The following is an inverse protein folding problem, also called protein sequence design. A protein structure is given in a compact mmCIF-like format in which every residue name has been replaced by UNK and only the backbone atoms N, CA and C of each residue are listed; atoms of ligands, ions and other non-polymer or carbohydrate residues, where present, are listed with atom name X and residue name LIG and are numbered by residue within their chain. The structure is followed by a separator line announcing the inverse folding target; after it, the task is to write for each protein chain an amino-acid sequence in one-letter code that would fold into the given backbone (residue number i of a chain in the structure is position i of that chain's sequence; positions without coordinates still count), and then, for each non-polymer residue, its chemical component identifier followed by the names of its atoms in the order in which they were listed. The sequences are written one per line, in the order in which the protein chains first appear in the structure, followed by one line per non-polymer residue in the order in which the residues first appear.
data_IF_606801271808
#
_entry.id   IF_606801271808
#
_cell.length_a   1.000
_cell.length_b   1.000
_cell.length_c   1.000
_cell.angle_alpha   90.00
_cell.angle_beta   90.00
_cell.angle_gamma   90.00
#
_symmetry.space_group_name_H-M   'P 1'
#
loop_
_entity.id
_entity.type
_entity.pdbx_description
1 polymer ?
#
# COMPACT_ATOMS: atom_id res chain seq x y z
N UNK A 1 -17.77 6.52 -7.64
CA UNK A 1 -16.44 6.27 -9.11
C UNK A 1 -15.40 5.99 -8.86
N UNK A 2 -15.15 5.16 -9.43
CA UNK A 2 -14.48 3.60 -8.75
C UNK A 2 -13.06 4.20 -8.03
N UNK A 3 -12.97 3.42 -6.75
CA UNK A 3 -11.72 4.08 -5.79
C UNK A 3 -10.57 2.92 -6.40
N UNK A 4 -9.68 4.24 -7.41
CA UNK A 4 -8.07 3.46 -7.37
C UNK A 4 -7.46 4.07 -8.53
N UNK A 5 -8.12 5.07 -9.44
CA UNK A 5 -7.38 5.81 -10.62
C UNK A 5 -6.52 7.10 -9.94
N UNK A 6 -5.48 7.63 -10.39
CA UNK A 6 -4.79 8.76 -10.11
C UNK A 6 -4.74 9.11 -11.91
N UNK A 7 -4.81 10.22 -12.07
CA UNK A 7 -4.90 10.97 -13.31
C UNK A 7 -3.55 11.53 -12.58
N UNK A 8 -2.49 11.31 -13.47
CA UNK A 8 -1.39 12.59 -13.27
C UNK A 8 -1.17 13.08 -14.80
N UNK A 9 -0.93 14.22 -14.45
CA UNK A 9 0.09 14.92 -15.76
C UNK A 9 1.34 15.94 -15.12
N UNK A 10 2.19 15.43 -15.75
CA UNK A 10 3.38 16.28 -16.21
C UNK A 10 3.70 16.73 -17.18
N UNK A 11 4.34 18.02 -17.04
CA UNK A 11 4.78 18.61 -18.11
C UNK A 11 6.36 18.99 -18.54
N UNK A 12 6.57 18.02 -19.70
CA UNK A 12 7.81 18.50 -20.15
C UNK A 12 8.38 19.14 -20.73
N UNK A 13 9.31 19.72 -21.07
CA UNK A 13 9.97 21.56 -22.11
C UNK A 13 9.28 21.14 -23.08
N UNK A 14 8.52 20.33 -23.89
CA UNK A 14 7.62 20.41 -25.06
C UNK A 14 6.90 19.42 -25.31
N UNK A 15 6.62 18.58 -24.21
CA UNK A 15 5.59 17.28 -24.12
C UNK A 15 5.03 17.10 -22.81
N UNK A 16 3.47 16.78 -23.45
CA UNK A 16 3.38 16.35 -21.57
C UNK A 16 2.59 14.88 -21.48
N UNK A 17 2.85 14.12 -19.92
CA UNK A 17 2.41 13.01 -20.39
C UNK A 17 1.24 13.05 -19.14
N UNK A 18 -0.09 12.69 -20.18
CA UNK A 18 -0.67 12.77 -19.61
C UNK A 18 -1.91 10.71 -19.12
N UNK A 19 -1.48 10.15 -18.11
CA UNK A 19 -1.71 8.88 -17.71
C UNK A 19 -2.48 8.51 -16.37
N UNK A 20 -3.21 7.26 -16.83
CA UNK A 20 -3.84 6.77 -15.72
C UNK A 20 -2.66 5.57 -15.05
N UNK A 21 -2.52 5.65 -14.19
CA UNK A 21 -1.37 5.33 -13.17
C UNK A 21 -2.06 4.41 -12.57
N UNK A 22 -2.14 2.78 -11.68
CA UNK A 22 -2.27 2.07 -10.98
C UNK A 22 -1.51 2.45 -9.90
N UNK A 23 -2.33 2.03 -9.17
CA UNK A 23 -1.24 2.54 -7.60
C UNK A 23 -0.44 2.45 -7.10
N UNK A 24 0.16 1.48 -7.76
CA UNK A 24 2.00 1.20 -7.44
C UNK A 24 2.60 2.07 -8.48
N UNK A 25 2.30 2.30 -9.59
CA UNK A 25 3.04 2.77 -10.59
C UNK A 25 2.90 4.97 -10.03
N UNK A 26 1.83 4.84 -9.63
CA UNK A 26 1.51 6.35 -9.25
C UNK A 26 2.09 6.66 -7.32
N UNK A 27 2.50 5.59 -6.98
CA UNK A 27 3.50 5.39 -5.67
C UNK A 27 5.01 5.87 -6.26
N UNK A 28 5.50 5.71 -7.46
CA UNK A 28 6.66 5.55 -7.43
C UNK A 28 6.55 6.67 -7.92
N UNK A 29 5.57 7.19 -9.09
CA UNK A 29 6.02 8.50 -9.65
C UNK A 29 5.84 9.62 -8.44
N UNK A 30 5.24 9.58 -7.14
CA UNK A 30 5.21 10.26 -6.22
C UNK A 30 5.91 10.86 -5.11
N UNK A 31 7.00 9.20 -5.38
CA UNK A 31 8.19 9.62 -5.02
C UNK A 31 9.56 9.98 -5.76
N UNK A 32 9.26 9.83 -7.42
CA UNK A 32 10.22 10.78 -7.82
C UNK A 32 9.76 12.36 -7.87
N UNK A 33 8.40 12.48 -7.69
CA UNK A 33 7.64 14.04 -8.02
C UNK A 33 7.58 14.83 -7.00
N UNK A 34 8.27 13.83 -6.04
CA UNK A 34 8.37 14.90 -4.03
C UNK A 34 9.74 15.81 -4.23
N UNK A 35 10.91 15.64 -5.45
CA UNK A 35 11.72 16.68 -5.76
C UNK A 35 11.12 17.49 -6.04
N UNK A 36 9.96 17.93 -6.55
CA UNK A 36 9.17 19.19 -6.74
C UNK A 36 8.47 19.86 -6.07
N UNK A 37 7.42 21.04 -6.26
CA UNK A 37 6.48 21.10 -5.40
C UNK A 37 4.73 20.45 -6.42
N UNK A 38 3.80 20.14 -5.12
CA UNK A 38 2.70 19.20 -6.06
C UNK A 38 1.39 20.22 -4.93
N UNK A 39 0.77 20.62 -5.95
CA UNK A 39 -0.61 21.29 -5.75
C UNK A 39 -1.77 20.59 -6.30
N UNK A 40 -2.86 20.25 -5.26
CA UNK A 40 -4.35 20.00 -5.53
C UNK A 40 -4.89 20.98 -6.01
N UNK A 41 -5.73 20.85 -7.16
CA UNK A 41 -7.00 21.66 -7.64
C UNK A 41 -8.10 20.86 -7.61
N UNK A 42 -9.33 21.40 -7.44
CA UNK A 42 -10.91 20.52 -7.83
C UNK A 42 -11.27 21.24 -9.20
N UNK A 43 -11.06 20.32 -10.02
CA UNK A 43 -11.64 20.61 -11.36
C UNK A 43 -12.88 19.81 -12.21
N UNK A 44 -13.24 20.39 -13.10
CA UNK A 44 -14.42 19.65 -13.95
C UNK A 44 -13.65 18.95 -14.78
N UNK A 45 -13.22 17.50 -15.20
CA UNK A 45 -12.50 16.88 -15.59
C UNK A 45 -13.46 16.15 -16.57
N UNK A 46 -13.29 15.87 -17.95
CA UNK A 46 -12.46 17.11 -18.64
C UNK A 46 -13.64 18.15 -18.70
N UNK A 47 -12.21 19.72 -19.10
CA UNK A 47 -13.03 20.79 -18.96
C UNK A 47 -13.34 21.44 -20.36
N UNK A 48 -13.99 22.45 -20.10
CA UNK A 48 -14.55 23.03 -21.75
C UNK A 48 -13.23 23.30 -22.73
N UNK A 49 -12.24 22.68 -22.94
CA UNK A 49 -11.30 23.32 -23.96
C UNK A 49 -11.27 22.09 -25.52
N UNK A 50 -10.83 22.74 -26.44
CA UNK A 50 -11.33 22.29 -27.83
C UNK A 50 -10.08 21.81 -28.49
N UNK A 51 -10.09 20.83 -29.10
CA UNK A 51 -9.05 20.38 -29.85
C UNK A 51 -8.48 21.01 -31.13
N UNK A 52 -9.50 22.26 -31.69
CA UNK A 52 -9.39 22.64 -32.65
C UNK A 52 -8.25 23.52 -33.28
N UNK A 53 -7.25 24.25 -31.74
CA UNK A 53 -6.05 24.62 -32.05
C UNK A 53 -4.84 23.97 -32.21
N UNK A 54 -4.18 23.18 -32.86
CA UNK A 54 -3.61 22.20 -33.15
C UNK A 54 -2.13 22.96 -32.26
N UNK A 55 -1.48 22.17 -32.35
CA UNK A 55 -0.11 21.90 -31.38
C UNK A 55 -0.80 21.40 -29.30
N UNK A 56 -0.48 20.50 -29.11
CA UNK A 56 -0.72 20.14 -27.69
C UNK A 56 0.99 20.97 -27.14
N UNK A 57 0.67 22.38 -26.78
CA UNK A 57 1.46 22.95 -25.64
C UNK A 57 0.79 22.35 -24.39
N UNK A 58 1.87 22.74 -23.13
CA UNK A 58 0.90 22.73 -22.03
C UNK A 58 -0.50 24.06 -21.58
N UNK A 59 -0.37 25.16 -22.33
CA UNK A 59 -1.56 25.99 -22.35
C UNK A 59 -3.02 24.94 -23.14
N UNK A 60 -2.86 24.57 -23.95
CA UNK A 60 -4.20 23.42 -24.40
C UNK A 60 -4.43 22.94 -23.67
N UNK A 61 -3.90 21.74 -23.40
CA UNK A 61 -3.89 20.90 -22.18
C UNK A 61 -4.70 21.14 -20.91
N UNK A 62 -4.05 22.39 -20.43
CA UNK A 62 -4.78 22.67 -19.04
C UNK A 62 -6.23 23.61 -19.15
N UNK A 63 -6.09 24.34 -20.32
CA UNK A 63 -7.75 24.48 -21.35
C UNK A 63 -8.82 22.85 -21.25
N UNK A 64 -7.95 22.19 -21.89
CA UNK A 64 -8.83 21.21 -22.02
C UNK A 64 -9.03 20.15 -20.29
N UNK A 65 -8.22 20.20 -19.65
CA UNK A 65 -8.49 19.25 -18.53
C UNK A 65 -9.17 20.33 -17.25
N UNK A 66 -8.31 21.34 -17.18
CA UNK A 66 -9.11 22.04 -16.16
C UNK A 66 -9.90 23.36 -17.03
N UNK A 67 -10.70 22.96 -18.14
CA UNK A 67 -11.53 23.41 -18.23
C UNK A 67 -11.54 25.62 -18.79
N UNK A 68 -10.28 26.24 -18.55
CA UNK A 68 -10.01 27.56 -18.57
C UNK A 68 -9.04 27.91 -19.71
N UNK A 69 -9.31 28.72 -20.47
CA UNK A 69 -8.22 29.38 -21.54
C UNK A 69 -6.95 29.72 -20.61
N UNK A 70 -5.83 29.78 -20.80
CA UNK A 70 -4.77 29.89 -19.86
C UNK A 70 -4.14 30.67 -21.50
N UNK A 71 -2.98 31.25 -20.45
CA UNK A 71 -1.51 31.79 -21.76
C UNK A 71 -0.56 31.73 -21.22
N UNK A 72 0.08 30.62 -20.87
CA UNK A 72 0.89 30.54 -19.91
C UNK A 72 2.27 29.18 -20.76
N UNK A 73 3.10 29.61 -20.80
CA UNK A 73 4.43 29.65 -21.27
C UNK A 73 5.21 28.71 -21.06
N UNK A 74 5.32 28.53 -19.72
CA UNK A 74 6.00 27.31 -19.22
C UNK A 74 5.75 26.93 -17.93
N UNK A 75 6.10 25.37 -17.47
CA UNK A 75 5.19 24.85 -16.47
C UNK A 75 5.76 25.65 -15.25
N UNK A 76 6.56 26.05 -14.51
CA UNK A 76 6.62 27.08 -13.53
C UNK A 76 5.83 28.13 -14.07
N UNK A 77 5.38 28.85 -15.03
CA UNK A 77 4.51 29.32 -14.58
C UNK A 77 3.32 29.50 -14.73
N UNK A 78 2.83 28.01 -14.59
CA UNK A 78 1.48 27.52 -15.12
C UNK A 78 2.09 27.00 -13.69
N UNK A 79 2.56 26.27 -12.79
CA UNK A 79 2.47 26.44 -11.13
C UNK A 79 2.31 27.38 -10.31
N UNK A 80 3.18 28.63 -10.63
CA UNK A 80 2.97 29.91 -9.67
C UNK A 80 1.67 30.27 -10.22
N UNK A 81 0.92 30.10 -11.32
CA UNK A 81 -0.73 30.89 -11.23
C UNK A 81 -1.71 30.04 -10.38
N UNK A 82 -1.36 28.39 -10.64
CA UNK A 82 -1.95 27.13 -10.09
C UNK A 82 -2.38 27.19 -8.41
N UNK A 83 -0.92 27.82 -8.34
CA UNK A 83 -0.42 28.45 -6.58
C UNK A 83 -1.75 29.08 -5.59
N UNK A 84 -1.33 30.15 -6.89
CA UNK A 84 -1.84 31.59 -6.94
C UNK A 84 -3.54 31.45 -6.57
N UNK A 85 -4.53 30.73 -6.73
CA UNK A 85 -5.67 30.24 -6.98
C UNK A 85 -6.15 30.13 -5.83
N UNK A 86 -7.47 30.63 -6.01
CA UNK A 86 -8.62 30.28 -4.41
C UNK A 86 -8.77 28.93 -4.84
N UNK A 87 -8.18 28.15 -3.90
CA UNK A 87 -9.04 26.38 -3.59
C UNK A 87 -7.51 25.59 -3.51
N UNK A 88 -6.70 26.43 -4.52
CA UNK A 88 -5.50 25.93 -4.57
C UNK A 88 -4.93 25.43 -3.08
N UNK A 89 -4.59 23.90 -3.44
CA UNK A 89 -3.85 23.52 -1.65
C UNK A 89 -2.28 22.79 -2.10
N UNK A 90 -1.25 23.07 -1.74
CA UNK A 90 0.02 22.41 -1.09
C UNK A 90 -0.76 21.23 -0.64
N UNK A 91 -0.13 20.42 -1.54
CA UNK A 91 -0.49 18.72 -1.40
C UNK A 91 1.70 18.21 -0.52
N UNK A 92 1.16 17.91 0.62
CA UNK A 92 2.60 17.26 1.01
C UNK A 92 2.37 15.86 0.94
N UNK A 93 3.76 15.21 0.40
CA UNK A 93 4.20 13.99 -0.48
C UNK A 93 3.81 13.05 0.13
N UNK A 94 4.05 13.16 1.70
CA UNK A 94 4.34 12.34 2.43
C UNK A 94 3.24 11.91 3.39
N UNK A 95 2.39 13.17 3.18
CA UNK A 95 0.76 12.55 4.04
C UNK A 95 0.07 12.36 2.77
N UNK A 96 -0.07 12.29 1.53
CA UNK A 96 -0.39 11.34 0.32
C UNK A 96 -0.27 9.95 0.58
N UNK A 97 1.46 9.97 0.49
CA UNK A 97 1.32 8.32 0.71
C UNK A 97 1.01 7.61 1.93
N UNK A 98 0.92 8.42 2.70
CA UNK A 98 0.72 8.05 4.35
C UNK A 98 -1.07 7.88 3.99
N UNK A 99 -1.56 8.45 3.53
CA UNK A 99 -3.23 8.15 4.10
C UNK A 99 -3.34 7.27 2.87
N UNK A 100 -2.57 7.22 1.37
CA UNK A 100 -2.92 5.37 0.78
C UNK A 100 -2.21 4.59 1.38
N UNK A 101 -1.14 4.44 1.70
CA UNK A 101 -0.74 3.55 2.49
C UNK A 101 -1.81 3.03 3.50
N UNK A 102 -2.35 3.62 4.64
CA UNK A 102 -3.28 3.51 5.08
C UNK A 102 -4.70 2.83 4.72
N UNK A 103 -4.85 3.17 3.72
CA UNK A 103 -6.48 2.93 3.05
C UNK A 103 -6.07 1.64 2.13
N UNK A 104 -5.14 1.62 1.79
CA UNK A 104 -4.64 0.14 1.28
C UNK A 104 -4.44 -1.22 2.19
N UNK A 105 -3.72 -1.03 3.34
CA UNK A 105 -3.38 -1.67 4.56
C UNK A 105 -4.58 -2.27 5.02
N UNK A 106 -5.30 -0.96 5.78
CA UNK A 106 -6.46 -1.38 6.34
C UNK A 106 -7.71 -2.15 5.57
N UNK A 107 -8.33 -2.08 4.32
CA UNK A 107 -8.40 -2.58 3.68
C UNK A 107 -8.20 -4.44 3.45
N UNK A 108 -6.90 -4.31 3.48
CA UNK A 108 -6.62 -5.59 3.19
C UNK A 108 -6.06 -6.64 4.56
N UNK A 109 -5.70 -5.56 5.37
CA UNK A 109 -5.61 -6.39 6.87
C UNK A 109 -7.12 -6.77 7.48
N UNK A 110 -8.11 -5.85 7.40
CA UNK A 110 -9.52 -6.53 7.48
C UNK A 110 -9.98 -7.78 7.07
N UNK A 111 -9.68 -7.86 6.00
CA UNK A 111 -9.99 -9.18 4.91
C UNK A 111 -9.24 -10.42 5.16
N UNK A 112 -7.62 -9.98 6.08
CA UNK A 112 -6.80 -11.32 5.78
C UNK A 112 -7.01 -11.85 7.56
N UNK A 113 -7.21 -10.94 8.22
CA UNK A 113 -7.23 -11.04 9.89
C UNK A 113 -9.22 -11.59 10.34
N UNK A 114 -9.71 -11.58 9.22
CA UNK A 114 -11.31 -11.80 9.32
C UNK A 114 -11.37 -13.55 9.30
N UNK A 115 -11.90 -13.95 10.89
CA UNK A 115 -12.14 -15.60 10.66
C UNK A 115 -13.50 -15.40 10.42
N UNK A 116 -13.88 -16.47 9.78
CA UNK A 116 -14.95 -17.23 10.11
C UNK A 116 -15.28 -17.69 11.26
N UNK A 117 -16.91 -16.94 11.56
CA UNK A 117 -17.31 -17.54 13.20
C UNK A 117 -17.36 -19.72 12.81
N UNK A 118 -17.56 -20.02 12.17
CA UNK A 118 -17.29 -21.90 11.66
C UNK A 118 -16.23 -22.32 12.32
N UNK A 119 -14.84 -21.55 12.18
CA UNK A 119 -13.79 -21.95 12.62
C UNK A 119 -13.65 -21.32 14.22
N UNK A 120 -14.30 -20.67 14.84
CA UNK A 120 -13.94 -20.42 16.57
C UNK A 120 -14.62 -21.93 17.44
N UNK A 121 -15.25 -23.03 16.32
CA UNK A 121 -15.13 -23.88 17.36
C UNK A 121 -14.25 -25.36 16.62
N UNK A 122 -13.54 -24.51 16.21
CA UNK A 122 -12.22 -25.85 15.65
C UNK A 122 -10.76 -25.68 16.58
N UNK A 123 -9.98 -26.81 16.41
CA UNK A 123 -8.29 -26.38 17.91
C UNK A 123 -7.63 -25.31 17.15
N UNK A 124 -6.61 -24.84 18.56
CA UNK A 124 -5.97 -23.64 18.06
C UNK A 124 -5.20 -23.96 17.10
N UNK A 125 -4.96 -25.58 16.83
CA UNK A 125 -4.00 -25.48 14.81
C UNK A 125 -4.46 -25.42 14.62
N UNK A 126 -5.81 -25.04 13.81
CA UNK A 126 -6.69 -24.92 13.31
C UNK A 126 -6.72 -23.57 12.32
N UNK A 127 -7.21 -22.50 13.73
CA UNK A 127 -7.85 -21.57 14.08
C UNK A 127 -6.12 -20.73 13.57
N UNK A 128 -5.21 -21.17 14.39
CA UNK A 128 -3.55 -20.34 13.33
C UNK A 128 -3.22 -20.71 12.32
N UNK A 129 -3.26 -22.05 11.54
CA UNK A 129 -3.14 -22.17 10.29
C UNK A 129 -4.20 -21.22 9.40
N UNK A 130 -5.31 -21.15 9.76
CA UNK A 130 -6.14 -20.55 8.68
C UNK A 130 -5.54 -18.89 8.53
N UNK A 131 -5.63 -18.53 10.13
CA UNK A 131 -4.78 -16.75 10.10
C UNK A 131 -3.62 -17.35 9.57
N UNK A 132 -2.64 -18.05 9.57
CA UNK A 132 -1.61 -17.79 8.91
C UNK A 132 -1.91 -17.74 7.34
N UNK A 133 -2.76 -18.91 7.23
CA UNK A 133 -2.68 -18.42 5.61
C UNK A 133 -3.01 -17.27 4.82
N UNK A 134 -4.29 -16.84 5.18
CA UNK A 134 -4.81 -15.35 5.31
C UNK A 134 -3.59 -14.55 5.43
N UNK A 135 -2.86 -14.52 6.25
CA UNK A 135 -1.87 -13.27 6.37
C UNK A 135 -0.65 -13.45 5.51
N UNK A 136 -0.36 -14.72 5.49
CA UNK A 136 0.83 -15.10 3.97
C UNK A 136 -0.04 -14.94 2.44
N UNK A 137 -0.89 -15.23 2.12
CA UNK A 137 -1.79 -15.06 1.26
C UNK A 137 -1.25 -13.31 0.84
N UNK A 138 -1.82 -12.61 1.60
CA UNK A 138 -2.20 -11.23 1.92
C UNK A 138 -0.64 -10.47 1.36
N UNK A 139 0.44 -10.70 2.64
CA UNK A 139 1.78 -9.84 2.73
C UNK A 139 2.46 -10.69 1.41
N UNK A 140 2.35 -11.94 0.86
CA UNK A 140 3.18 -12.50 -0.13
C UNK A 140 2.83 -11.61 -0.92
N UNK A 141 1.72 -11.15 -1.40
CA UNK A 141 0.64 -10.54 -2.74
C UNK A 141 1.28 -9.33 -3.42
N UNK A 142 1.22 -9.39 -4.93
CA UNK A 142 2.14 -8.23 -5.34
C UNK A 142 2.06 -6.94 -4.37
N UNK A 143 0.91 -6.73 -4.54
CA UNK A 143 -0.01 -5.18 -3.96
C UNK A 143 0.89 -4.68 -2.65
N UNK A 144 1.31 -5.84 -1.72
CA UNK A 144 1.40 -5.53 -0.40
C UNK A 144 3.56 -5.62 0.41
N UNK A 145 3.73 -6.15 -1.15
CA UNK A 145 5.06 -6.76 -1.35
C UNK A 145 5.77 -5.07 -2.17
N UNK A 146 4.62 -4.34 -3.22
CA UNK A 146 5.03 -3.20 -3.60
C UNK A 146 5.28 -1.85 -2.36
N UNK A 147 4.44 -2.39 -1.59
CA UNK A 147 3.89 -0.89 -0.32
C UNK A 147 4.73 -1.22 0.36
N UNK A 148 5.42 -2.68 1.08
CA UNK A 148 6.26 -2.84 2.06
C UNK A 148 8.02 -2.87 1.49
N UNK A 149 8.05 -2.78 0.65
CA UNK A 149 9.64 -2.37 -0.52
C UNK A 149 9.78 -0.89 -0.36
N UNK A 150 8.58 -0.18 -0.78
CA UNK A 150 8.30 1.16 -0.81
C UNK A 150 8.53 1.71 1.10
N UNK A 151 7.96 1.19 1.96
CA UNK A 151 7.81 1.44 3.18
C UNK A 151 9.83 1.87 3.13
N UNK A 152 10.34 0.94 2.78
CA UNK A 152 12.00 0.39 3.03
C UNK A 152 12.47 1.30 2.65
N UNK A 153 12.87 1.64 1.13
CA UNK A 153 13.19 2.60 0.30
C UNK A 153 13.05 4.42 1.16
N UNK A 154 11.98 4.13 1.35
CA UNK A 154 11.60 5.70 1.50
C UNK A 154 11.48 6.27 3.19
N UNK A 155 11.98 5.19 3.56
CA UNK A 155 11.93 5.12 6.08
C UNK A 155 12.69 6.51 5.94
N UNK A 156 13.89 6.63 5.20
CA UNK A 156 14.35 8.42 5.53
C UNK A 156 14.16 9.29 5.10
N UNK A 157 13.33 8.98 4.01
CA UNK A 157 12.84 10.74 3.41
C UNK A 157 11.29 10.27 3.63
N UNK A 158 10.55 9.40 4.34
CA UNK A 158 9.47 10.03 4.54
C UNK A 158 9.11 8.93 5.61
N UNK A 159 9.43 8.75 6.76
CA UNK A 159 9.52 8.10 7.90
C UNK A 159 7.91 7.94 8.38
N UNK A 160 6.97 8.59 8.33
CA UNK A 160 5.41 8.55 8.41
C UNK A 160 5.18 7.58 7.42
N UNK A 161 5.65 6.79 6.38
CA UNK A 161 4.65 6.00 5.12
C UNK A 161 5.78 4.02 5.85
N UNK A 162 7.12 4.60 6.77
CA UNK A 162 7.54 3.13 7.16
C UNK A 162 6.80 2.75 8.56
N UNK A 163 6.36 4.07 9.14
CA UNK A 163 5.57 3.94 10.59
C UNK A 163 3.81 3.69 9.87
N UNK A 164 3.26 4.17 9.27
CA UNK A 164 2.12 3.79 8.48
C UNK A 164 2.04 2.46 8.50
N UNK A 165 3.42 1.32 7.58
CA UNK A 165 3.11 0.44 7.52
C UNK A 165 3.18 -0.69 8.77
N UNK A 166 3.96 -0.28 9.84
CA UNK A 166 4.42 -1.00 11.08
C UNK A 166 3.10 -1.12 11.36
N UNK A 167 2.57 0.28 11.61
CA UNK A 167 1.12 -0.09 12.65
C UNK A 167 -0.33 -0.28 12.12
N UNK A 168 -0.46 -0.01 10.72
CA UNK A 168 -1.40 -0.65 9.64
C UNK A 168 -0.74 -2.05 9.14
N UNK A 169 0.00 -2.64 8.79
CA UNK A 169 0.04 -4.14 8.80
C UNK A 169 0.95 -5.35 9.53
N UNK A 170 2.26 -5.04 10.07
CA UNK A 170 2.94 -5.65 11.28
C UNK A 170 2.47 -5.63 11.93
N UNK A 171 1.84 -4.74 13.17
CA UNK A 171 1.60 -4.51 14.21
C UNK A 171 0.11 -5.54 14.45
N UNK A 172 -0.85 -5.30 13.81
CA UNK A 172 -2.22 -5.83 13.71
C UNK A 172 -2.04 -7.16 13.07
N UNK A 173 -1.24 -7.85 12.63
CA UNK A 173 -0.96 -9.00 11.84
C UNK A 173 -0.16 -10.14 13.41
N UNK A 174 0.51 -9.42 13.83
CA UNK A 174 1.42 -10.05 15.38
C UNK A 174 0.17 -10.10 16.07
N UNK A 175 -0.26 -9.16 16.61
CA UNK A 175 -1.67 -8.87 17.38
C UNK A 175 -2.46 -10.26 17.53
N UNK A 176 -3.25 -10.60 15.79
CA UNK A 176 -3.85 -11.42 15.87
C UNK A 176 -3.60 -12.79 15.86
N UNK A 177 -2.27 -13.21 15.67
CA UNK A 177 -1.56 -14.63 16.23
C UNK A 177 -1.29 -14.52 17.57
N UNK A 178 -1.02 -13.59 18.30
CA UNK A 178 -0.64 -13.26 20.06
C UNK A 178 -2.03 -13.65 20.37
N UNK A 179 -3.22 -13.11 19.87
CA UNK A 179 -4.60 -13.10 20.48
C UNK A 179 -4.90 -15.12 21.01
N UNK A 180 -4.89 -15.50 19.76
CA UNK A 180 -5.30 -16.94 19.16
C UNK A 180 -4.21 -17.63 20.23
N UNK A 181 -3.06 -17.37 20.81
CA UNK A 181 -1.88 -17.84 21.38
C UNK A 181 -2.74 -18.08 22.58
N UNK A 182 -2.67 -16.74 23.12
CA UNK A 182 -3.40 -16.50 24.56
C UNK A 182 -4.65 -16.51 24.76
N UNK A 183 -5.53 -17.21 23.71
CA UNK A 183 -6.81 -17.95 24.27
C UNK A 183 -6.58 -19.19 24.82
N UNK A 184 -5.46 -20.10 23.64
CA UNK A 184 -5.04 -21.03 23.80
C UNK A 184 -4.12 -21.38 25.18
N UNK A 185 -3.78 -20.55 25.99
CA UNK A 185 -3.15 -20.58 26.63
C UNK A 185 -4.04 -20.34 28.18
N UNK A 186 -4.81 -19.46 28.25
CA UNK A 186 -5.99 -18.95 29.14
C UNK A 186 -6.77 -20.11 29.61
N UNK A 187 -7.08 -21.29 28.16
CA UNK A 187 -7.37 -22.64 28.15
C UNK A 187 -6.99 -23.69 28.56
N UNK A 188 -5.84 -23.64 29.13
CA UNK A 188 -4.64 -24.78 29.58
C UNK A 188 -4.37 -25.43 28.75
N UNK A 189 -4.04 -25.10 27.48
CA UNK A 189 -4.35 -26.02 26.17
C UNK A 189 -3.05 -26.07 26.12
N UNK A 190 -1.67 -25.33 26.23
CA UNK A 190 -0.64 -24.93 25.77
C UNK A 190 0.29 -24.16 27.17
N UNK A 191 1.50 -24.70 27.77
CA UNK A 191 2.21 -24.01 28.30
C UNK A 191 3.04 -22.77 27.71
N UNK A 192 2.77 -21.82 28.16
CA UNK A 192 3.58 -20.29 27.42
C UNK A 192 3.77 -18.89 28.07
N UNK A 193 5.32 -18.61 28.22
CA UNK A 193 5.48 -17.85 29.15
C UNK A 193 5.05 -16.05 28.33
N UNK A 194 5.28 -16.02 26.59
CA UNK A 194 5.19 -14.92 26.15
C UNK A 194 4.77 -14.95 24.52
N UNK A 195 3.21 -15.10 24.99
CA UNK A 195 2.17 -15.46 23.66
C UNK A 195 2.40 -14.42 22.41
N UNK A 196 2.60 -13.11 22.95
CA UNK A 196 3.40 -12.11 21.77
C UNK A 196 4.84 -12.31 21.53
N UNK A 197 5.85 -12.96 21.63
CA UNK A 197 6.70 -13.22 21.18
C UNK A 197 7.08 -14.52 20.66
N UNK A 198 6.25 -15.50 20.51
CA UNK A 198 5.66 -16.55 20.25
C UNK A 198 5.01 -16.10 19.28
N UNK A 199 4.19 -15.36 18.51
CA UNK A 199 3.39 -14.46 17.71
C UNK A 199 4.43 -13.99 16.41
N UNK A 200 5.58 -13.43 17.13
CA UNK A 200 6.66 -12.74 16.33
C UNK A 200 7.34 -13.68 15.89
N UNK A 201 7.99 -14.66 16.36
CA UNK A 201 8.53 -16.16 15.97
C UNK A 201 7.56 -16.56 14.71
N UNK A 202 6.35 -17.06 15.10
CA UNK A 202 5.52 -17.05 13.75
C UNK A 202 5.79 -16.54 12.37
N UNK A 203 5.41 -15.19 12.87
CA UNK A 203 5.35 -14.06 11.64
C UNK A 203 6.81 -14.40 10.90
N UNK A 204 8.36 -14.36 11.81
CA UNK A 204 9.61 -15.01 11.28
C UNK A 204 9.54 -16.17 10.31
N UNK A 205 9.03 -17.19 11.12
CA UNK A 205 9.41 -18.67 10.43
C UNK A 205 8.31 -18.36 9.17
N UNK A 206 6.69 -17.74 9.29
CA UNK A 206 5.97 -17.61 7.90
C UNK A 206 6.82 -16.66 6.58
N UNK A 207 7.77 -15.49 6.96
CA UNK A 207 7.94 -15.16 6.16
C UNK A 207 9.29 -15.79 5.41
N UNK A 208 10.16 -16.23 6.31
CA UNK A 208 11.55 -16.90 5.89
C UNK A 208 12.17 -16.29 4.88
N UNK A 209 12.95 -17.07 3.93
CA UNK A 209 13.99 -16.06 2.62
C UNK A 209 12.91 -16.17 1.42
N UNK A 210 11.63 -16.38 1.26
CA UNK A 210 10.66 -15.99 0.42
C UNK A 210 10.17 -14.42 0.27
N UNK A 211 9.98 -14.13 1.33
CA UNK A 211 9.63 -12.64 1.22
C UNK A 211 10.26 -12.22 0.93
N UNK A 212 11.60 -11.89 1.41
CA UNK A 212 12.90 -11.62 0.69
C UNK A 212 12.96 -11.32 -0.80
N UNK A 213 12.71 -12.63 -1.00
CA UNK A 213 13.17 -13.06 -2.48
C UNK A 213 12.18 -12.12 -3.71
N UNK A 214 10.76 -12.08 -2.83
CA UNK A 214 9.80 -11.46 -3.75
C UNK A 214 10.14 -9.94 -3.61
N UNK A 215 10.36 -9.48 -2.47
CA UNK A 215 10.85 -8.10 -2.78
C UNK A 215 12.21 -7.39 -3.40
N UNK A 216 13.38 -8.65 -3.49
CA UNK A 216 13.89 -8.31 -4.83
C UNK A 216 13.84 -8.91 -6.07
N UNK A 217 12.71 -9.26 -6.37
CA UNK A 217 12.53 -9.50 -7.34
C UNK A 217 12.92 -10.94 -8.66
N UNK A 218 13.13 -11.61 -7.67
CA UNK A 218 14.34 -13.20 -7.56
C UNK A 218 13.21 -14.18 -8.10
N UNK A 219 11.86 -13.91 -6.76
CA UNK A 219 11.02 -15.23 -7.03
C UNK A 219 9.77 -14.98 -7.73
N UNK A 220 9.47 -15.64 -8.00
CA UNK A 220 7.84 -15.84 -8.46
C UNK A 220 6.32 -15.57 -7.47
N UNK A 221 5.65 -15.51 -7.72
CA UNK A 221 4.41 -15.09 -6.46
C UNK A 221 3.98 -16.59 -6.13
N UNK A 222 4.03 -17.00 -5.11
CA UNK A 222 3.92 -18.36 -4.39
C UNK A 222 2.40 -18.43 -5.14
N UNK A 223 1.82 -19.97 -4.99
CA UNK A 223 0.89 -20.50 -5.33
C UNK A 223 0.19 -21.20 -4.42
N UNK A 224 -1.14 -20.59 -3.96
CA UNK A 224 -2.08 -20.98 -2.98
C UNK A 224 -1.84 -22.70 -2.34
N UNK A 225 -0.80 -22.95 -2.76
CA UNK A 225 -0.76 -24.88 -2.23
C UNK A 225 0.86 -24.64 -1.66
N UNK A 226 1.35 -23.94 -2.29
CA UNK A 226 2.98 -22.94 -1.59
C UNK A 226 2.83 -22.26 -0.03
N UNK A 227 1.31 -21.42 0.01
CA UNK A 227 1.21 -20.83 0.78
C UNK A 227 0.32 -21.88 2.22
N UNK A 228 -0.26 -22.79 1.79
CA UNK A 228 -0.98 -23.35 2.81
C UNK A 228 -0.04 -24.40 3.48
N UNK A 229 1.14 -25.07 2.44
CA UNK A 229 1.98 -25.58 3.05
C UNK A 229 3.18 -25.12 4.03
N UNK A 230 3.36 -23.69 3.55
CA UNK A 230 4.06 -22.87 4.53
C UNK A 230 3.44 -22.48 6.08
N UNK A 231 2.40 -22.08 5.80
CA UNK A 231 1.56 -21.74 6.79
C UNK A 231 1.39 -23.16 7.50
N UNK A 232 1.06 -24.42 7.08
CA UNK A 232 1.04 -25.04 8.41
C UNK A 232 2.11 -26.15 8.78
N UNK A 233 3.29 -25.85 7.82
CA UNK A 233 5.03 -25.87 8.71
C UNK A 233 5.31 -24.88 9.78
N UNK A 234 4.72 -23.68 9.26
CA UNK A 234 5.24 -22.51 10.68
C UNK A 234 4.29 -22.98 11.68
N UNK A 235 3.40 -23.18 11.60
CA UNK A 235 2.25 -23.26 12.64
C UNK A 235 2.66 -24.88 13.26
N UNK A 236 3.12 -25.77 12.75
CA UNK A 236 3.53 -26.63 13.06
C UNK A 236 4.96 -26.78 14.20
N UNK A 237 5.79 -26.15 13.67
CA UNK A 237 6.95 -25.99 14.22
C UNK A 237 6.75 -25.20 15.28
N UNK A 238 6.12 -24.02 15.50
CA UNK A 238 5.33 -23.24 16.75
C UNK A 238 4.86 -24.15 17.84
N UNK A 239 3.60 -24.98 17.53
CA UNK A 239 3.46 -25.99 18.49
C UNK A 239 3.94 -26.64 18.77
N UNK A 240 5.27 -27.55 18.60
CA UNK A 240 5.92 -28.16 18.60
C UNK A 240 6.89 -27.62 19.63
N UNK A 241 7.02 -26.57 19.30
CA UNK A 241 8.08 -25.76 20.36
C UNK A 241 8.02 -25.57 21.85
N UNK A 242 5.84 -25.28 21.68
CA UNK A 242 5.44 -25.38 23.29
C UNK A 242 5.54 -26.54 24.06
#
# INVERSE_FOLDING_TARGET
METGSWVLVEPWWTRLMVTVLPSSDAVRFLRWGAAGDMVRLREAVPGRGNQLKGWFNCAVMVGFLLGRSSWVWTPHALYKQLVSETGAEHEDVESLLVEHFRKVLDRNMRRALSLDARIARHSTAEILTELARNILSLIMSREIIDLHHTAIIEAERFPGVAQCYQDHAERPAVSAIADVLRSAAEADEFEMEDPDALARSLMGLMRGTLHLDLMIGVAAQPTPEDIDCRARAAVDFILKSL
#
